data_IF_997257770200
#
_entry.id   IF_997257770200
#
_cell.length_a   1.000
_cell.length_b   1.000
_cell.length_c   1.000
_cell.angle_alpha   90.00
_cell.angle_beta   90.00
_cell.angle_gamma   90.00
#
_symmetry.space_group_name_H-M   'P 1'
#
loop_
_entity.id
_entity.type
_entity.pdbx_description
1 polymer ?
#
# COMPACT_ATOMS: atom_id res chain seq x y z
N UNK A 1 -19.74 -18.77 27.33
CA UNK A 1 -20.67 -18.83 26.40
C UNK A 1 -20.10 -18.15 24.99
N UNK A 2 -20.31 -18.70 23.94
CA UNK A 2 -19.79 -18.63 23.01
C UNK A 2 -20.73 -17.34 22.45
N UNK A 3 -19.74 -16.42 21.83
CA UNK A 3 -20.29 -14.95 21.22
C UNK A 3 -21.48 -15.67 20.46
N UNK A 4 -22.25 -14.45 20.87
CA UNK A 4 -23.44 -14.66 19.53
C UNK A 4 -23.79 -14.25 18.44
N UNK A 5 -23.77 -15.47 17.73
CA UNK A 5 -24.04 -15.28 16.06
C UNK A 5 -24.28 -13.46 15.56
N UNK A 6 -23.75 -12.97 14.85
CA UNK A 6 -24.21 -11.76 14.49
C UNK A 6 -25.43 -11.69 14.09
N UNK A 7 -26.37 -10.67 13.73
CA UNK A 7 -27.62 -10.39 13.41
C UNK A 7 -27.34 -9.85 11.27
N UNK A 8 -28.32 -10.04 11.01
CA UNK A 8 -28.39 -9.91 9.58
C UNK A 8 -28.42 -8.72 9.45
N UNK A 9 -28.89 -7.87 10.36
CA UNK A 9 -28.99 -6.32 9.76
C UNK A 9 -27.58 -5.49 10.54
N UNK A 10 -26.92 -6.02 11.60
CA UNK A 10 -25.43 -5.79 11.63
C UNK A 10 -24.58 -6.19 10.94
N UNK A 11 -24.55 -6.90 10.01
CA UNK A 11 -23.77 -7.31 9.31
C UNK A 11 -23.98 -6.27 7.93
N UNK A 12 -25.24 -6.62 7.53
CA UNK A 12 -25.45 -5.80 6.61
C UNK A 12 -25.25 -3.71 6.53
N UNK A 13 -25.27 -3.40 7.68
CA UNK A 13 -24.86 -2.25 8.04
C UNK A 13 -22.87 -1.93 8.11
N UNK A 14 -22.86 -3.45 8.34
CA UNK A 14 -20.90 -3.20 8.59
C UNK A 14 -20.42 -3.63 6.80
N UNK A 15 -20.95 -4.36 6.07
CA UNK A 15 -21.10 -4.24 4.66
C UNK A 15 -21.07 -2.83 3.89
N UNK A 16 -22.26 -2.50 4.59
CA UNK A 16 -22.50 -0.93 3.54
C UNK A 16 -20.96 0.25 4.11
N UNK A 17 -21.22 0.07 5.36
CA UNK A 17 -20.25 0.65 6.19
C UNK A 17 -18.91 0.39 5.08
N UNK A 18 -18.51 -0.51 5.29
CA UNK A 18 -16.85 -1.18 4.09
C UNK A 18 -17.24 -0.52 3.24
N UNK A 19 -17.94 -0.92 1.86
CA UNK A 19 -18.57 -0.19 1.15
C UNK A 19 -17.80 1.54 0.87
N UNK A 20 -18.16 2.02 1.84
CA UNK A 20 -18.40 3.29 1.60
C UNK A 20 -17.12 3.80 1.74
N UNK A 21 -15.89 3.29 3.03
CA UNK A 21 -14.64 3.36 3.13
C UNK A 21 -13.67 3.24 1.94
N UNK A 22 -14.07 1.90 1.54
CA UNK A 22 -13.76 1.63 0.10
C UNK A 22 -13.50 2.51 -0.86
N UNK A 23 -15.05 3.16 -1.23
CA UNK A 23 -15.05 3.80 -1.93
C UNK A 23 -14.58 5.72 -2.12
N UNK A 24 -14.15 6.25 -0.36
CA UNK A 24 -13.62 7.26 -0.25
C UNK A 24 -12.02 6.75 -0.20
N UNK A 25 -11.39 5.85 0.14
CA UNK A 25 -10.15 5.31 -0.14
C UNK A 25 -9.75 5.41 -1.30
N UNK A 26 -10.57 4.78 -2.59
CA UNK A 26 -10.32 4.97 -3.87
C UNK A 26 -9.98 6.08 -4.68
N UNK A 27 -11.43 7.26 -4.03
CA UNK A 27 -11.55 8.43 -4.52
C UNK A 27 -10.23 9.57 -4.38
N UNK A 28 -10.07 9.45 -2.62
CA UNK A 28 -8.42 9.80 -2.29
C UNK A 28 -7.30 9.50 -3.08
N UNK A 29 -7.16 8.16 -3.43
CA UNK A 29 -6.34 7.55 -4.40
C UNK A 29 -6.24 8.33 -6.18
N UNK A 30 -7.28 8.50 -6.30
CA UNK A 30 -7.76 8.82 -7.65
C UNK A 30 -7.38 10.57 -7.74
N UNK A 31 -7.33 11.32 -6.44
CA UNK A 31 -7.40 12.75 -6.22
C UNK A 31 -5.88 13.05 -6.02
N UNK A 32 -5.69 12.35 -5.50
CA UNK A 32 -3.74 12.14 -5.13
C UNK A 32 -3.12 12.36 -6.09
N UNK A 33 -3.39 11.25 -7.15
CA UNK A 33 -2.71 10.60 -8.45
C UNK A 33 -2.86 12.08 -9.42
N UNK A 34 -4.31 12.53 -9.45
CA UNK A 34 -4.74 13.44 -10.94
C UNK A 34 -3.87 14.89 -9.86
N UNK A 35 -3.59 14.90 -8.95
CA UNK A 35 -3.07 16.02 -8.46
C UNK A 35 -1.58 16.33 -8.63
N UNK A 36 -0.83 14.56 -8.59
CA UNK A 36 -0.08 14.51 -8.73
C UNK A 36 0.94 14.51 -10.43
N UNK A 37 -0.33 14.28 -11.06
CA UNK A 37 0.15 14.50 -12.71
C UNK A 37 0.33 15.90 -13.14
N UNK A 38 -1.19 16.86 -12.40
CA UNK A 38 -1.24 18.22 -12.57
C UNK A 38 0.04 18.85 -11.86
N UNK A 39 0.79 18.99 -11.41
CA UNK A 39 1.80 19.27 -10.72
C UNK A 39 3.24 18.66 -10.72
N UNK A 40 3.13 17.75 -11.78
CA UNK A 40 4.50 16.89 -12.27
C UNK A 40 5.05 16.60 -11.54
N UNK A 41 5.02 15.84 -10.52
CA UNK A 41 5.39 15.06 -8.94
C UNK A 41 6.10 13.83 -10.08
N UNK A 42 7.45 14.08 -9.40
CA UNK A 42 8.41 13.14 -9.26
C UNK A 42 8.18 11.27 -8.64
N UNK A 43 7.06 11.58 -7.82
CA UNK A 43 6.89 10.12 -7.65
C UNK A 43 5.71 10.49 -7.09
N UNK A 44 4.99 9.03 -6.37
CA UNK A 44 3.83 9.14 -5.51
C UNK A 44 4.44 8.44 -4.41
N UNK A 45 4.02 8.74 -3.18
CA UNK A 45 4.37 8.08 -1.92
C UNK A 45 2.53 7.44 -1.31
N UNK A 46 2.61 6.00 -1.30
CA UNK A 46 0.95 5.87 -0.63
C UNK A 46 1.44 4.98 0.85
N UNK A 47 0.64 5.54 1.75
CA UNK A 47 0.71 4.88 3.15
C UNK A 47 -0.45 4.63 3.45
N UNK A 48 -0.79 3.36 4.21
CA UNK A 48 -1.37 2.37 4.26
C UNK A 48 -1.35 1.69 5.75
N UNK A 49 -2.53 1.40 6.62
CA UNK A 49 -1.94 0.09 7.54
C UNK A 49 -3.17 -1.15 7.26
N UNK A 50 -2.57 -1.91 6.61
CA UNK A 50 -3.16 -3.34 5.69
C UNK A 50 -2.15 -4.22 5.80
N UNK A 51 -2.47 -5.38 5.38
CA UNK A 51 -1.83 -6.49 4.78
C UNK A 51 -2.76 -6.65 3.58
N UNK A 52 -2.16 -6.26 2.42
CA UNK A 52 -3.17 -6.37 1.09
C UNK A 52 -2.88 -8.15 0.38
N UNK A 53 -2.44 -8.66 0.73
CA UNK A 53 -2.21 -10.12 0.44
C UNK A 53 -1.30 -10.40 -1.18
N UNK A 54 -0.66 -9.30 -1.37
CA UNK A 54 -0.23 -9.45 -2.38
C UNK A 54 0.68 -11.00 -2.86
N UNK A 55 0.95 -11.43 -2.01
CA UNK A 55 1.76 -13.05 -1.66
C UNK A 55 0.73 -13.82 -2.79
N UNK A 56 -0.37 -13.90 -2.52
CA UNK A 56 -1.96 -14.68 -2.70
C UNK A 56 -2.04 -14.00 -4.18
N UNK A 57 -2.81 -15.25 -4.88
CA UNK A 57 -3.11 -14.83 -6.31
C UNK A 57 -4.41 -13.66 -6.72
N UNK A 58 -4.77 -13.36 -7.36
CA UNK A 58 -6.20 -12.23 -7.36
C UNK A 58 -6.93 -13.25 -7.49
N UNK A 59 -8.07 -13.20 -6.72
CA UNK A 59 -9.48 -13.65 -6.31
C UNK A 59 -9.34 -14.44 -5.56
N UNK A 60 -8.07 -14.69 -4.42
CA UNK A 60 -7.93 -15.31 -3.34
C UNK A 60 -8.95 -15.11 -2.38
N UNK A 61 -9.70 -15.53 -1.37
CA UNK A 61 -11.10 -14.87 -1.06
C UNK A 61 -10.28 -14.29 0.38
N UNK A 62 -9.26 -14.27 0.68
CA UNK A 62 -8.55 -13.36 1.79
C UNK A 62 -7.95 -12.21 1.14
N UNK A 63 -7.68 -12.23 -0.07
CA UNK A 63 -7.53 -10.90 -0.62
C UNK A 63 -8.83 -10.37 -0.92
N UNK A 64 -9.59 -10.46 -0.72
CA UNK A 64 -11.09 -10.07 -1.84
C UNK A 64 -11.57 -8.96 -0.77
N UNK A 65 -11.28 -8.70 -0.12
CA UNK A 65 -11.24 -6.98 0.54
C UNK A 65 -10.44 -6.22 0.69
N UNK A 66 -9.31 -6.91 -0.29
CA UNK A 66 -8.25 -5.46 -1.06
C UNK A 66 -8.27 -5.51 -2.35
N UNK A 67 -9.23 -5.91 -2.87
CA UNK A 67 -8.91 -5.86 -4.71
C UNK A 67 -9.45 -4.95 -5.23
N UNK A 68 -9.97 -4.28 -4.81
CA UNK A 68 -10.51 -2.76 -5.42
C UNK A 68 -9.46 -2.00 -5.09
N UNK A 69 -8.70 -1.71 -4.20
CA UNK A 69 -7.92 -1.04 -3.88
C UNK A 69 -6.31 -1.39 -4.24
N UNK A 70 -6.17 -2.44 -4.79
CA UNK A 70 -5.12 -2.97 -5.36
C UNK A 70 -5.42 -3.00 -6.81
N UNK A 71 -6.42 -2.90 -7.44
CA UNK A 71 -6.78 -2.97 -9.18
C UNK A 71 -6.86 -0.96 -9.16
N UNK A 72 -7.34 -0.45 -8.13
CA UNK A 72 -6.89 1.19 -8.41
C UNK A 72 -5.65 1.31 -8.32
N UNK A 73 -5.09 1.28 -7.41
CA UNK A 73 -3.69 1.43 -7.00
C UNK A 73 -2.84 1.22 -8.29
N UNK A 74 -2.48 -0.28 -8.72
CA UNK A 74 -2.23 -0.77 -10.03
C UNK A 74 -2.04 0.33 -11.28
N UNK A 75 -3.76 0.49 -11.65
CA UNK A 75 -4.26 1.44 -12.96
C UNK A 75 -3.97 2.50 -12.64
N UNK A 76 -3.55 3.12 -11.59
CA UNK A 76 -3.33 4.68 -11.40
C UNK A 76 -2.15 4.68 -11.22
N UNK A 77 -1.08 3.68 -10.69
CA UNK A 77 0.33 3.48 -10.85
C UNK A 77 1.10 3.40 -12.43
N UNK A 78 0.00 2.38 -12.95
CA UNK A 78 0.37 2.27 -14.57
C UNK A 78 0.85 3.84 -15.20
N UNK A 79 -0.93 4.21 -15.05
CA UNK A 79 -1.33 5.43 -15.55
C UNK A 79 -0.30 6.83 -15.32
N UNK A 80 0.37 7.05 -14.44
CA UNK A 80 1.25 7.69 -13.71
C UNK A 80 2.61 7.53 -14.27
N UNK A 81 3.17 6.56 -14.39
CA UNK A 81 4.23 6.04 -15.64
C UNK A 81 5.30 6.54 -14.69
N UNK A 82 5.41 7.36 -13.51
CA UNK A 82 6.70 7.70 -12.41
C UNK A 82 6.80 6.67 -11.41
N UNK A 83 7.78 6.79 -10.75
CA UNK A 83 7.85 5.87 -9.29
C UNK A 83 6.92 6.20 -8.52
N UNK A 84 6.23 5.10 -8.00
CA UNK A 84 5.07 4.97 -6.99
C UNK A 84 5.67 4.15 -6.01
N UNK A 85 5.63 4.60 -3.99
CA UNK A 85 5.96 4.00 -3.63
C UNK A 85 5.14 3.58 -2.37
N UNK A 86 4.58 2.41 -2.31
CA UNK A 86 3.70 1.81 -1.22
C UNK A 86 4.30 1.40 -0.15
N UNK A 87 3.96 2.00 1.10
CA UNK A 87 4.36 1.82 2.34
C UNK A 87 3.40 0.97 3.25
N UNK A 88 3.55 0.05 3.73
CA UNK A 88 2.47 -0.65 4.28
C UNK A 88 2.86 -1.60 5.53
N UNK A 89 2.26 -2.15 6.44
CA UNK A 89 2.19 -2.89 7.73
C UNK A 89 1.79 -4.44 7.72
N UNK A 90 1.55 -4.70 8.82
CA UNK A 90 0.36 -5.65 9.21
C UNK A 90 1.26 -7.28 8.47
N UNK A 91 2.16 -7.76 8.60
CA UNK A 91 2.65 -8.79 7.66
C UNK A 91 3.81 -9.31 8.82
N UNK A 92 4.59 -8.65 9.68
CA UNK A 92 5.17 -8.56 10.57
C UNK A 92 6.73 -9.46 10.20
N UNK A 93 6.94 -9.22 8.55
CA UNK A 93 8.27 -9.14 8.08
C UNK A 93 9.01 -7.57 7.35
N UNK A 94 10.43 -7.42 7.70
CA UNK A 94 10.31 -6.69 6.68
C UNK A 94 10.14 -7.13 4.91
N UNK A 95 9.66 -6.43 4.36
CA UNK A 95 10.18 -6.58 2.59
C UNK A 95 10.26 -5.78 1.73
N UNK A 96 10.87 -5.68 0.78
CA UNK A 96 11.00 -4.49 -0.52
C UNK A 96 10.87 -5.42 -1.65
N UNK A 97 9.87 -5.24 -2.61
CA UNK A 97 9.38 -5.81 -4.14
C UNK A 97 8.75 -4.88 -4.48
N UNK A 98 8.62 -5.83 -5.93
CA UNK A 98 7.58 -5.04 -6.69
C UNK A 98 6.12 -6.08 -7.25
N UNK A 99 5.44 -5.81 -6.28
CA UNK A 99 4.23 -6.55 -6.34
C UNK A 99 3.57 -6.51 -7.17
N UNK A 100 3.70 -5.96 -8.80
CA UNK A 100 2.64 -5.67 -9.55
C UNK A 100 3.40 -5.78 -11.09
N UNK A 101 5.19 -6.03 -11.02
CA UNK A 101 5.88 -5.96 -12.05
C UNK A 101 5.56 -7.27 -13.35
N UNK A 102 4.27 -8.30 -12.94
CA UNK A 102 4.19 -9.59 -13.31
C UNK A 102 3.00 -9.41 -13.92
N UNK A 103 2.56 -8.40 -13.60
CA UNK A 103 0.44 -8.04 -13.80
C UNK A 103 0.07 -8.04 -15.31
N UNK A 104 -1.20 -8.37 -15.51
CA UNK A 104 -1.52 -7.79 -16.95
C UNK A 104 -2.10 -6.62 -16.95
N UNK A 105 -2.17 -5.78 -17.12
CA UNK A 105 -0.81 -4.69 -17.50
C UNK A 105 0.10 -4.81 -16.35
N UNK A 106 1.69 -4.64 -16.79
CA UNK A 106 2.68 -4.73 -15.99
C UNK A 106 2.69 -3.62 -14.73
N UNK A 107 3.26 -3.56 -14.10
CA UNK A 107 3.76 -2.21 -12.96
C UNK A 107 4.98 -1.81 -12.45
N UNK A 108 5.53 -2.02 -13.03
CA UNK A 108 7.26 -1.99 -12.62
C UNK A 108 7.55 -0.65 -11.75
N UNK A 109 6.53 0.27 -12.48
CA UNK A 109 6.80 1.37 -11.57
C UNK A 109 6.37 1.33 -10.21
N UNK A 110 5.59 0.29 -9.24
CA UNK A 110 5.29 0.77 -8.22
C UNK A 110 6.40 -0.42 -7.11
N UNK A 111 6.76 0.14 -6.22
CA UNK A 111 7.54 -0.55 -5.52
C UNK A 111 7.04 -0.61 -4.24
N UNK A 112 6.86 -1.70 -3.47
CA UNK A 112 6.16 -1.94 -2.00
C UNK A 112 7.58 -2.07 -1.19
N UNK A 113 6.99 -1.11 0.16
CA UNK A 113 7.81 -1.74 1.37
C UNK A 113 6.71 -2.43 2.46
N UNK A 114 7.01 -3.29 2.73
CA UNK A 114 6.29 -3.71 4.19
C UNK A 114 7.49 -3.30 5.81
N UNK A 115 7.14 -2.50 6.16
CA UNK A 115 7.36 -2.46 7.72
C UNK A 115 7.59 -3.58 8.39
N UNK A 116 8.54 -3.75 9.09
CA UNK A 116 8.68 -4.64 10.53
C UNK A 116 7.48 -4.44 11.38
N UNK A 117 7.40 -5.51 11.94
CA UNK A 117 6.46 -5.68 13.02
C UNK A 117 6.84 -7.02 14.34
N UNK A 118 6.24 -7.49 15.11
CA UNK A 118 6.50 -7.99 16.23
C UNK A 118 7.11 -9.08 15.49
N UNK A 119 8.50 -9.62 16.05
CA UNK A 119 9.13 -9.07 17.40
C UNK A 119 10.42 -8.41 16.69
N UNK A 120 10.52 -8.24 15.51
CA UNK A 120 11.61 -7.06 15.37
C UNK A 120 11.46 -5.42 15.05
N UNK A 121 11.88 -4.52 15.49
CA UNK A 121 11.03 -3.85 16.07
C UNK A 121 11.92 -2.81 15.54
N UNK A 122 12.08 -2.86 13.92
CA UNK A 122 13.04 -1.67 13.88
C UNK A 122 12.80 -0.58 13.24
N UNK A 123 13.36 0.81 12.38
CA UNK A 123 12.83 1.55 11.91
C UNK A 123 12.95 1.74 10.23
N UNK A 124 12.10 2.16 9.23
CA UNK A 124 12.95 2.55 8.34
C UNK A 124 12.83 3.98 7.78
N UNK A 125 13.43 4.40 7.17
CA UNK A 125 14.28 5.43 6.41
C UNK A 125 13.30 5.62 5.21
N UNK A 126 13.17 6.73 4.61
CA UNK A 126 12.78 6.64 3.00
C UNK A 126 13.53 8.06 3.10
N UNK A 127 14.78 7.62 1.83
CA UNK A 127 15.24 8.95 1.75
C UNK A 127 14.58 9.62 0.10
N UNK A 128 14.76 10.62 -0.40
CA UNK A 128 13.74 11.20 -1.62
C UNK A 128 15.31 12.37 -2.46
N UNK A 129 15.51 11.24 -3.42
CA UNK A 129 16.49 12.07 -3.90
C UNK A 129 15.89 12.56 -5.45
N UNK A 130 15.50 13.41 -5.49
CA UNK A 130 14.67 13.72 -6.68
C UNK A 130 15.68 13.70 -8.20
N UNK A 131 16.75 13.58 -7.96
CA UNK A 131 17.84 13.27 -8.99
C UNK A 131 17.97 11.87 -9.45
N UNK A 132 17.35 11.32 -8.84
CA UNK A 132 17.81 9.66 -8.79
C UNK A 132 16.31 8.92 -9.91
N UNK A 133 16.82 8.33 -10.94
CA UNK A 133 15.43 7.90 -11.64
C UNK A 133 14.61 7.00 -11.16
N UNK A 134 14.86 5.94 -8.97
CA UNK A 134 13.80 5.70 -8.78
C UNK A 134 13.51 6.76 -7.30
N UNK A 135 13.86 7.89 -7.64
CA UNK A 135 13.44 8.70 -6.25
C UNK A 135 13.33 8.35 -4.92
N UNK A 136 13.11 7.24 -4.70
CA UNK A 136 12.81 6.46 -3.59
C UNK A 136 14.38 5.84 -2.90
N UNK A 137 14.77 6.22 -2.01
CA UNK A 137 16.26 4.79 -1.46
C UNK A 137 15.37 4.39 -0.05
N UNK A 138 14.92 3.15 0.78
CA UNK A 138 14.88 2.80 1.04
C UNK A 138 16.46 2.02 2.10
N UNK A 139 16.05 3.19 3.61
CA UNK A 139 17.22 2.73 4.61
C UNK A 139 16.84 2.08 5.93
N UNK A 140 17.45 0.98 5.94
CA UNK A 140 17.07 0.00 7.28
C UNK A 140 18.17 0.57 8.09
N UNK A 141 17.50 1.15 9.69
CA UNK A 141 17.86 1.77 10.57
C UNK A 141 17.27 0.76 11.70
N UNK A 142 18.57 -0.05 12.61
CA UNK A 142 18.66 -0.36 13.92
C UNK A 142 18.40 0.86 15.30
N UNK A 143 17.67 0.13 16.09
CA UNK A 143 17.36 1.04 17.62
C UNK A 143 18.59 1.35 18.44
N UNK A 144 19.55 0.75 18.00
CA UNK A 144 21.25 1.20 18.88
C UNK A 144 21.99 2.27 17.64
N UNK A 145 21.41 2.49 16.49
CA UNK A 145 22.24 3.43 16.21
C UNK A 145 21.19 4.62 16.03
N UNK A 146 21.92 5.60 17.18
CA UNK A 146 21.67 7.35 16.98
C UNK A 146 21.98 8.09 16.08
N UNK A 147 21.20 8.48 15.04
CA UNK A 147 21.65 9.68 13.95
C UNK A 147 22.23 10.64 15.14
N UNK A 148 23.27 10.90 14.51
CA UNK A 148 24.05 12.12 14.60
C UNK A 148 23.92 12.88 13.78
N UNK A 149 23.31 13.70 13.84
CA UNK A 149 22.90 14.67 12.59
C UNK A 149 24.03 15.84 12.45
#
# INVERSE_FOLDING_TARGET
APPAKESTALREQRLAAFGQREDANIAWLEAAFARARTDGAIGVVVLMQANPRFELPPGDPQRAGFEAIIDALGRLAAEFGRPVLLLHGDGHLFLVDWPLAGASPAVPNLRRVQAFGHPLMEWIRIDVDPSSATVFRVVIGSPHHVITG
#
